data_IF_462626919712
#
_entry.id   IF_462626919712
#
_cell.length_a   1.000
_cell.length_b   1.000
_cell.length_c   1.000
_cell.angle_alpha   90.00
_cell.angle_beta   90.00
_cell.angle_gamma   90.00
#
_symmetry.space_group_name_H-M   'P 1'
#
loop_
_entity.id
_entity.type
_entity.pdbx_description
1 polymer ?
#
# COMPACT_ATOMS: atom_id res chain seq x y z
N UNK A 1 0.74 -9.04 1.94
CA UNK A 1 -1.24 -9.13 1.70
C UNK A 1 -1.84 -10.37 2.22
N UNK A 2 -1.09 -11.40 1.63
CA UNK A 2 -1.71 -12.72 1.66
C UNK A 2 -2.33 -13.33 3.46
N UNK A 3 -1.43 -12.47 4.04
CA UNK A 3 -1.47 -14.05 4.93
C UNK A 3 -2.74 -12.89 6.49
N UNK A 4 -3.14 -12.08 5.68
CA UNK A 4 -4.22 -11.37 7.05
C UNK A 4 -5.91 -11.08 5.92
N UNK A 5 -6.56 -11.77 6.08
CA UNK A 5 -7.83 -11.40 4.90
C UNK A 5 -8.60 -10.12 5.01
N UNK A 6 -7.81 -9.36 5.37
CA UNK A 6 -8.42 -7.74 5.68
C UNK A 6 -9.22 -7.54 4.23
N UNK A 7 -10.29 -7.39 3.74
CA UNK A 7 -10.70 -6.45 2.23
C UNK A 7 -10.18 -4.81 2.28
N UNK A 8 -9.79 -4.27 1.25
CA UNK A 8 -10.08 -3.38 0.73
C UNK A 8 -10.49 -1.95 1.33
N UNK A 9 -11.56 -2.24 1.70
CA UNK A 9 -12.70 -1.39 2.62
C UNK A 9 -12.46 -1.49 3.91
N UNK A 10 -12.19 -2.26 4.86
CA UNK A 10 -11.62 -2.42 5.94
C UNK A 10 -10.25 -1.87 6.17
N UNK A 11 -9.24 -1.77 5.49
CA UNK A 11 -8.10 -1.45 5.25
C UNK A 11 -8.46 0.09 4.97
N UNK A 12 -9.08 0.56 4.28
CA UNK A 12 -9.87 2.14 3.67
C UNK A 12 -10.10 2.67 4.96
N UNK A 13 -11.20 2.17 6.14
CA UNK A 13 -11.41 2.80 7.22
C UNK A 13 -10.24 2.55 8.60
N UNK A 14 -9.81 1.46 8.82
CA UNK A 14 -8.58 1.38 9.04
C UNK A 14 -7.66 2.68 8.94
N UNK A 15 -7.04 2.71 8.27
CA UNK A 15 -6.05 4.05 7.28
C UNK A 15 -6.50 5.57 7.27
N UNK A 16 -8.05 5.33 7.28
CA UNK A 16 -8.51 6.87 6.83
C UNK A 16 -7.99 6.90 5.60
N UNK A 17 -7.86 6.09 4.72
CA UNK A 17 -7.53 6.04 2.85
C UNK A 17 -8.76 5.60 2.05
N UNK A 18 -9.01 6.48 1.30
CA UNK A 18 -10.10 6.12 0.18
C UNK A 18 -9.30 4.44 -0.62
N UNK A 19 -10.70 3.75 -0.23
CA UNK A 19 -10.55 2.23 -0.72
C UNK A 19 -9.31 2.71 -2.23
N UNK A 20 -10.18 3.76 -3.14
CA UNK A 20 -9.41 3.83 -4.42
C UNK A 20 -7.97 3.95 -4.43
N UNK A 21 -7.69 4.27 -3.78
CA UNK A 21 -5.85 4.53 -2.93
C UNK A 21 -5.40 3.15 -2.35
N UNK A 22 -5.83 1.99 -2.00
CA UNK A 22 -5.71 1.17 -1.22
C UNK A 22 -5.32 0.31 -2.07
N UNK A 23 -6.25 0.35 -3.27
CA UNK A 23 -6.41 -1.19 -4.58
C UNK A 23 -5.10 -0.48 -5.59
N UNK A 24 -4.71 0.48 -5.66
CA UNK A 24 -3.78 1.21 -6.23
C UNK A 24 -2.29 0.66 -5.58
N UNK A 25 -2.08 0.71 -4.44
CA UNK A 25 -1.14 0.08 -3.13
C UNK A 25 -1.11 -1.29 -3.99
N UNK A 26 -2.35 -1.97 -3.29
CA UNK A 26 -2.19 -3.77 -3.98
C UNK A 26 -1.57 -4.07 -5.42
N UNK A 27 -1.93 -3.29 -6.17
CA UNK A 27 -1.68 -3.55 -7.44
C UNK A 27 -0.21 -2.72 -7.79
N UNK A 28 0.48 -2.52 -6.75
CA UNK A 28 2.06 -1.50 -6.85
C UNK A 28 2.10 -0.69 -7.90
N UNK A 29 1.12 -0.09 -8.35
CA UNK A 29 0.96 1.15 -9.09
C UNK A 29 1.12 2.68 -8.31
N UNK A 30 1.94 3.05 -8.67
CA UNK A 30 2.41 4.62 -8.82
C UNK A 30 1.86 5.14 -7.71
N UNK A 31 2.36 5.31 -6.50
CA UNK A 31 1.77 5.89 -5.67
C UNK A 31 2.29 7.60 -5.18
N UNK A 32 1.45 8.36 -5.49
CA UNK A 32 2.11 9.94 -5.90
C UNK A 32 2.44 11.02 -4.48
N UNK A 33 2.00 9.75 -3.21
CA UNK A 33 2.61 10.62 -2.40
C UNK A 33 2.34 9.77 -1.11
N UNK A 34 3.07 9.19 -0.12
CA UNK A 34 2.82 8.51 1.59
C UNK A 34 3.30 9.84 2.66
N UNK A 35 1.87 9.77 3.27
CA UNK A 35 2.56 10.72 4.79
C UNK A 35 3.07 9.72 5.77
N UNK A 36 3.71 10.66 6.81
CA UNK A 36 3.80 9.74 8.07
C UNK A 36 2.60 8.73 8.24
N UNK A 37 1.81 9.86 8.67
CA UNK A 37 0.28 8.96 9.33
C UNK A 37 -0.27 7.95 8.55
N UNK A 38 -0.05 7.91 7.49
CA UNK A 38 -0.52 6.83 6.53
C UNK A 38 0.15 5.39 6.46
N UNK A 39 1.49 5.80 6.49
CA UNK A 39 2.78 4.94 6.88
C UNK A 39 2.39 3.64 8.17
N UNK A 40 2.39 5.11 9.24
CA UNK A 40 1.90 4.38 10.47
C UNK A 40 0.71 3.68 10.82
N UNK A 41 -0.29 4.29 9.64
CA UNK A 41 -1.80 3.54 10.22
C UNK A 41 -1.71 2.53 9.27
N UNK A 42 -1.02 2.02 8.26
CA UNK A 42 -0.98 1.00 7.37
C UNK A 42 -0.19 -0.10 8.17
N UNK A 43 1.12 0.10 9.35
CA UNK A 43 1.95 -0.47 9.66
C UNK A 43 1.41 -1.24 10.90
N UNK A 44 0.71 -0.27 11.44
CA UNK A 44 -0.62 -0.33 12.31
C UNK A 44 -2.00 -1.65 12.26
N UNK A 45 -2.25 -1.41 11.11
CA UNK A 45 -3.60 -2.45 11.06
C UNK A 45 -2.90 -3.63 10.34
N UNK A 46 -1.78 -3.30 9.59
CA UNK A 46 -0.73 -5.04 8.96
C UNK A 46 0.14 -5.63 10.21
N UNK A 47 0.48 -4.72 10.99
CA UNK A 47 1.53 -4.91 12.09
C UNK A 47 2.53 -5.40 11.38
N UNK A 48 3.23 -4.74 10.69
CA UNK A 48 4.26 -4.85 10.17
C UNK A 48 5.42 -3.48 10.21
N UNK A 49 6.42 -3.60 10.01
CA UNK A 49 6.72 -2.57 10.12
C UNK A 49 7.13 -1.70 8.35
N UNK A 50 8.10 -0.31 8.64
CA UNK A 50 8.12 0.54 7.42
C UNK A 50 8.59 -0.69 6.46
N UNK A 51 9.63 -1.07 6.92
CA UNK A 51 10.41 -2.00 5.75
C UNK A 51 9.98 -2.88 5.06
N UNK A 52 8.90 -3.21 5.87
CA UNK A 52 8.36 -4.35 5.04
C UNK A 52 7.25 -4.46 3.72
N UNK A 53 6.81 -3.04 4.26
CA UNK A 53 6.21 -2.50 2.66
C UNK A 53 6.74 -1.26 1.75
N UNK A 54 8.50 -1.24 2.09
CA UNK A 54 8.86 -0.02 1.38
C UNK A 54 10.01 -0.88 0.60
N UNK A 55 10.02 -0.93 -0.71
CA UNK A 55 10.57 -1.68 -1.37
C UNK A 55 11.54 -0.43 -2.16
N UNK A 56 12.70 -0.60 -2.56
CA UNK A 56 13.36 0.25 -3.54
C UNK A 56 12.98 -0.51 -4.77
N UNK A 57 12.54 -0.04 -5.42
CA UNK A 57 12.87 -0.27 -6.97
C UNK A 57 13.42 0.28 -8.42
N UNK A 58 14.65 0.48 -8.79
CA UNK A 58 14.74 0.76 -9.93
C UNK A 58 14.16 1.09 -10.95
N UNK A 59 13.51 2.57 -11.40
CA UNK A 59 13.06 2.95 -12.44
C UNK A 59 13.48 2.47 -13.90
N UNK A 60 13.16 1.04 -13.62
CA UNK A 60 12.76 0.15 -15.28
C UNK A 60 11.85 0.66 -15.77
N UNK A 61 11.96 1.38 -16.75
CA UNK A 61 11.20 2.00 -18.16
C UNK A 61 10.26 0.76 -18.36
N UNK A 62 8.83 1.60 -17.82
CA UNK A 62 7.73 0.91 -18.50
C UNK A 62 7.36 -0.08 -19.21
N UNK A 63 7.89 -1.46 -19.00
CA UNK A 63 7.97 -2.57 -19.70
C UNK A 63 6.06 -2.82 -19.50
N UNK A 64 5.51 -1.71 -20.30
CA UNK A 64 4.08 -2.37 -20.48
C UNK A 64 4.39 -3.73 -21.30
N UNK A 65 4.39 -4.93 -20.49
CA UNK A 65 4.15 -6.09 -21.24
C UNK A 65 2.50 -6.15 -21.21
N UNK A 66 1.97 -6.11 -22.68
CA UNK A 66 0.69 -6.84 -23.15
C UNK A 66 0.11 -7.25 -22.63
#
# INVERSE_FOLDING_TARGET
MAERNISNKELAVLTGMNARSISRLKVRRHFTRIDESTLNALCKALKCQPGDLLVYEEDKPDSKEK
#
